data_IF_074891053086
#
_entry.id   IF_074891053086
#
_cell.length_a   1.000
_cell.length_b   1.000
_cell.length_c   1.000
_cell.angle_alpha   90.00
_cell.angle_beta   90.00
_cell.angle_gamma   90.00
#
_symmetry.space_group_name_H-M   'P 1'
#
loop_
_entity.id
_entity.type
_entity.pdbx_description
1 polymer ?
#
# COMPACT_ATOMS: atom_id res chain seq x y z
N UNK A 1 47.20 -40.75 5.25
CA UNK A 1 47.53 -39.31 4.30
C UNK A 1 46.91 -39.40 2.91
N UNK A 2 45.64 -38.29 3.77
CA UNK A 2 46.05 -36.94 3.78
C UNK A 2 46.27 -36.27 2.80
N UNK A 3 45.58 -35.09 2.12
CA UNK A 3 45.76 -34.15 1.74
C UNK A 3 44.69 -33.49 0.37
N UNK A 4 43.74 -33.15 0.86
CA UNK A 4 43.66 -31.54 0.81
C UNK A 4 43.95 -30.68 0.16
N UNK A 5 43.17 -30.26 -1.18
CA UNK A 5 43.14 -28.79 -1.28
C UNK A 5 41.59 -28.45 -1.83
N UNK A 6 40.79 -28.09 -1.85
CA UNK A 6 40.28 -26.94 -1.35
C UNK A 6 40.19 -25.61 -2.53
N UNK A 7 39.23 -25.41 -2.61
CA UNK A 7 38.41 -23.95 -2.95
C UNK A 7 38.91 -23.16 -4.18
N UNK A 8 37.60 -22.91 -5.20
CA UNK A 8 37.76 -21.55 -5.84
C UNK A 8 36.03 -21.31 -5.90
N UNK A 9 35.65 -20.48 -4.66
CA UNK A 9 34.80 -19.42 -4.80
C UNK A 9 35.53 -18.16 -5.34
N UNK A 10 34.94 -17.71 -6.13
CA UNK A 10 35.02 -16.63 -7.10
C UNK A 10 34.16 -15.70 -6.53
N UNK A 11 34.39 -14.92 -5.86
CA UNK A 11 34.43 -13.11 -5.34
C UNK A 11 33.18 -12.79 -6.28
N UNK A 12 32.34 -12.18 -6.11
CA UNK A 12 31.31 -11.13 -6.97
C UNK A 12 31.16 -9.89 -5.59
N UNK A 13 31.90 -9.19 -5.24
CA UNK A 13 31.36 -7.80 -4.82
C UNK A 13 32.16 -6.45 -5.49
N UNK A 14 31.27 -6.16 -5.95
CA UNK A 14 31.41 -5.14 -6.35
C UNK A 14 30.32 -4.06 -7.18
N UNK A 15 29.26 -3.34 -6.55
CA UNK A 15 27.97 -2.73 -6.79
C UNK A 15 27.09 -2.27 -6.05
N UNK A 16 26.98 -1.60 -5.26
CA UNK A 16 26.29 -1.10 -4.27
C UNK A 16 25.41 -2.27 -3.48
N UNK A 17 24.65 -1.46 -2.05
CA UNK A 17 24.27 -2.44 -0.79
C UNK A 17 22.75 -1.55 -1.11
N UNK A 18 21.74 -1.99 -0.12
CA UNK A 18 20.70 -2.94 -0.59
C UNK A 18 18.89 -2.26 -0.14
N UNK A 19 18.55 -2.76 -1.21
CA UNK A 19 17.03 -2.93 -1.00
C UNK A 19 16.56 -4.06 -0.23
N UNK A 20 16.28 -3.86 1.14
CA UNK A 20 15.80 -4.42 2.31
C UNK A 20 14.51 -5.44 2.36
N UNK A 21 14.22 -6.36 2.71
CA UNK A 21 13.18 -7.24 2.83
C UNK A 21 11.46 -7.12 2.53
N UNK A 22 11.17 -5.77 2.45
CA UNK A 22 10.04 -5.91 1.55
C UNK A 22 9.45 -5.53 0.21
N UNK A 23 9.08 -6.48 -0.32
CA UNK A 23 8.52 -6.34 -1.63
C UNK A 23 7.84 -5.66 -1.94
N UNK A 24 7.93 -4.68 -2.64
CA UNK A 24 7.72 -3.19 -2.72
C UNK A 24 6.01 -3.33 -3.84
N UNK A 25 4.87 -2.17 -3.37
CA UNK A 25 4.06 -2.71 -3.65
C UNK A 25 3.31 -1.50 -5.13
N UNK A 26 2.63 -1.38 -5.85
CA UNK A 26 2.20 -0.75 -6.62
C UNK A 26 0.86 -0.94 -7.07
N UNK A 27 -0.02 -0.09 -6.30
CA UNK A 27 -1.37 0.20 -6.20
C UNK A 27 -2.17 1.26 -6.86
N UNK A 28 -3.26 0.10 -7.51
CA UNK A 28 -3.60 1.40 -8.60
C UNK A 28 -4.53 1.98 -8.10
N UNK A 29 -5.21 2.99 -7.97
CA UNK A 29 -6.29 3.47 -7.02
C UNK A 29 -6.71 3.83 -8.10
N UNK A 30 -8.31 3.30 -8.45
CA UNK A 30 -9.12 4.05 -10.18
C UNK A 30 -9.93 4.76 -9.68
N UNK A 31 -9.66 5.28 -8.35
CA UNK A 31 -11.18 6.05 -7.89
C UNK A 31 -12.41 5.59 -8.54
N UNK A 32 -13.68 6.45 -8.73
CA UNK A 32 -14.32 6.92 -9.45
C UNK A 32 -14.74 6.78 -11.14
N UNK A 33 -13.79 6.15 -12.16
CA UNK A 33 -13.96 6.31 -13.64
C UNK A 33 -14.05 5.73 -13.96
N UNK A 34 -14.03 4.36 -14.04
CA UNK A 34 -14.31 3.29 -15.13
C UNK A 34 -15.46 2.40 -14.75
N UNK A 35 -16.15 1.79 -15.49
CA UNK A 35 -17.63 0.44 -15.38
C UNK A 35 -16.85 -0.42 -15.35
N UNK A 36 -17.58 -1.65 -15.06
CA UNK A 36 -17.20 -3.31 -15.05
C UNK A 36 -16.50 -3.62 -16.63
N UNK A 37 -16.46 -3.11 -17.39
CA UNK A 37 -16.10 -3.48 -19.11
C UNK A 37 -14.85 -2.99 -18.99
N UNK A 38 -14.66 -1.79 -19.08
CA UNK A 38 -13.30 -0.99 -18.91
C UNK A 38 -12.33 -1.58 -17.85
N UNK A 39 -12.82 -1.50 -16.49
CA UNK A 39 -12.41 -2.47 -15.71
C UNK A 39 -11.57 -4.26 -16.24
N UNK A 40 -12.62 -4.84 -17.11
CA UNK A 40 -12.09 -5.94 -17.26
C UNK A 40 -11.34 -5.78 -18.43
N UNK A 41 -11.28 -4.89 -19.40
CA UNK A 41 -10.18 -4.48 -20.39
C UNK A 41 -8.86 -3.79 -19.83
N UNK A 42 -9.38 -2.97 -18.61
CA UNK A 42 -7.57 -2.25 -18.23
C UNK A 42 -6.66 -3.81 -17.67
N UNK A 43 -7.44 -4.17 -16.62
CA UNK A 43 -6.76 -5.47 -16.22
C UNK A 43 -6.21 -6.57 -17.29
N UNK A 44 -6.95 -6.55 -18.10
CA UNK A 44 -6.30 -7.66 -19.47
C UNK A 44 -5.25 -6.81 -20.04
N UNK A 45 -5.16 -5.37 -20.09
CA UNK A 45 -4.09 -4.69 -21.34
C UNK A 45 -2.50 -4.71 -20.00
N UNK A 46 -3.12 -4.17 -18.83
CA UNK A 46 -1.91 -4.38 -17.52
C UNK A 46 -1.14 -6.05 -17.51
N UNK A 47 -2.29 -6.77 -17.20
CA UNK A 47 -1.35 -7.98 -17.78
C UNK A 47 -0.36 -8.44 -18.64
N UNK A 48 -1.03 -7.98 -19.66
CA UNK A 48 -0.06 -8.97 -20.74
C UNK A 48 0.82 -7.72 -21.17
N UNK A 49 0.72 -6.10 -20.49
CA UNK A 49 1.63 -5.51 -20.91
C UNK A 49 2.82 -5.87 -20.07
N UNK A 50 3.01 -6.26 -18.51
CA UNK A 50 3.39 -6.52 -17.52
C UNK A 50 4.14 -8.06 -18.07
N UNK A 51 3.50 -8.84 -18.50
CA UNK A 51 3.69 -10.47 -19.26
C UNK A 51 4.78 -10.20 -20.10
N UNK A 52 4.11 -9.06 -21.26
CA UNK A 52 5.43 -8.88 -22.25
C UNK A 52 6.11 -8.34 -21.92
N UNK A 53 6.39 -7.82 -20.67
CA UNK A 53 7.85 -7.02 -19.89
C UNK A 53 8.62 -8.31 -19.42
N UNK A 54 8.18 -9.40 -19.14
CA UNK A 54 8.94 -10.52 -18.17
C UNK A 54 8.80 -9.76 -16.88
N UNK A 55 7.71 -9.49 -16.74
CA UNK A 55 7.58 -8.39 -15.00
C UNK A 55 7.64 -9.50 -14.31
N UNK A 56 8.15 -9.96 -13.08
CA UNK A 56 8.52 -11.00 -11.49
C UNK A 56 7.45 -9.81 -10.57
N UNK A 57 6.52 -10.88 -10.32
CA UNK A 57 5.52 -10.00 -9.33
C UNK A 57 6.13 -10.66 -8.01
N UNK A 58 6.68 -11.45 -7.75
CA UNK A 58 7.87 -11.91 -6.15
C UNK A 58 8.66 -10.84 -6.07
N UNK A 59 8.89 -10.14 -6.99
CA UNK A 59 9.78 -8.81 -7.03
C UNK A 59 9.30 -7.38 -6.87
N UNK A 60 8.22 -7.34 -7.27
CA UNK A 60 6.96 -5.83 -7.39
C UNK A 60 5.69 -6.47 -7.14
N UNK A 61 4.90 -6.43 -6.11
CA UNK A 61 3.65 -6.51 -6.07
C UNK A 61 2.94 -5.54 -6.92
N UNK A 62 1.61 -6.10 -7.80
CA UNK A 62 0.76 -5.21 -8.87
C UNK A 62 -0.46 -5.20 -8.00
N UNK A 63 -1.38 -4.20 -7.03
CA UNK A 63 -2.61 -4.53 -7.07
C UNK A 63 -3.37 -3.44 -7.56
N UNK A 64 -4.82 -3.52 -8.20
CA UNK A 64 -5.87 -2.79 -8.62
C UNK A 64 -6.62 -2.45 -7.60
N UNK A 65 -7.38 -1.34 -7.10
CA UNK A 65 -8.32 -1.07 -6.87
C UNK A 65 -9.52 -0.47 -7.40
N UNK A 66 -10.29 -1.19 -8.18
CA UNK A 66 -11.86 -0.70 -8.95
C UNK A 66 -12.75 -0.43 -8.07
N UNK A 67 -13.85 0.63 -8.43
CA UNK A 67 -14.65 0.50 -7.42
C UNK A 67 -15.76 -0.70 -7.32
N UNK A 68 -17.18 -0.78 -6.56
CA UNK A 68 -17.16 -1.64 -5.72
C UNK A 68 -18.00 -2.47 -6.96
N UNK A 69 -18.72 -1.75 -7.91
CA UNK A 69 -19.70 -2.42 -9.62
C UNK A 69 -18.75 -3.03 -9.77
N UNK A 70 -17.35 -3.62 -10.02
CA UNK A 70 -16.51 -3.37 -11.16
C UNK A 70 -16.04 -4.69 -10.31
N UNK A 71 -15.49 -5.19 -8.85
CA UNK A 71 -14.87 -6.12 -8.10
C UNK A 71 -15.50 -7.58 -8.67
N UNK A 72 -16.74 -7.70 -8.91
CA UNK A 72 -16.69 -8.97 -9.27
C UNK A 72 -16.39 -9.54 -10.75
N UNK A 73 -16.35 -8.55 -11.25
CA UNK A 73 -15.86 -8.50 -13.01
C UNK A 73 -14.43 -9.12 -12.92
N UNK A 74 -13.43 -7.90 -12.21
CA UNK A 74 -12.19 -8.38 -11.97
C UNK A 74 -11.89 -9.61 -11.39
N UNK A 75 -12.45 -10.07 -10.08
CA UNK A 75 -12.32 -11.26 -9.60
C UNK A 75 -12.46 -12.29 -10.70
N UNK A 76 -13.57 -12.35 -11.58
CA UNK A 76 -13.63 -13.22 -12.45
C UNK A 76 -12.72 -13.50 -13.41
N UNK A 77 -12.26 -12.58 -14.03
CA UNK A 77 -11.00 -12.36 -14.63
C UNK A 77 -9.82 -12.78 -14.35
N UNK A 78 -9.34 -12.41 -13.04
CA UNK A 78 -7.97 -12.69 -12.32
C UNK A 78 -8.45 -14.32 -12.36
N UNK A 79 -9.54 -14.28 -11.44
CA UNK A 79 -9.20 -16.52 -11.18
C UNK A 79 -9.45 -16.87 -12.60
N UNK A 80 -10.32 -16.69 -13.59
CA UNK A 80 -10.27 -17.51 -15.01
C UNK A 80 -9.09 -17.76 -15.44
N UNK A 81 -8.38 -16.26 -15.77
CA UNK A 81 -6.92 -16.53 -16.19
C UNK A 81 -5.74 -16.94 -15.58
N UNK A 82 -6.02 -17.07 -14.18
CA UNK A 82 -4.95 -16.90 -13.20
C UNK A 82 -3.65 -16.03 -13.13
N UNK A 83 -4.40 -14.73 -13.25
CA UNK A 83 -3.73 -13.61 -13.49
C UNK A 83 -3.02 -13.38 -11.56
N UNK A 84 -1.68 -12.98 -11.97
CA UNK A 84 -0.58 -12.79 -11.00
C UNK A 84 -1.66 -11.42 -10.27
N UNK A 85 -1.74 -10.46 -11.07
CA UNK A 85 -2.46 -9.07 -10.35
C UNK A 85 -3.29 -9.10 -9.14
N UNK A 86 -2.87 -8.64 -8.11
CA UNK A 86 -3.58 -8.77 -6.59
C UNK A 86 -5.08 -7.95 -6.66
N UNK A 87 -6.15 -7.91 -6.27
CA UNK A 87 -7.09 -6.36 -6.08
C UNK A 87 -7.63 -6.02 -4.64
N UNK A 88 -8.17 -5.19 -4.43
CA UNK A 88 -8.78 -4.27 -3.53
C UNK A 88 -10.01 -3.67 -3.52
N UNK A 89 -10.26 -3.30 -2.81
CA UNK A 89 -11.49 -2.31 -2.15
C UNK A 89 -10.74 -0.66 -2.27
N UNK A 90 -11.91 0.11 -2.68
CA UNK A 90 -11.58 1.52 -2.39
C UNK A 90 -11.94 2.24 -0.77
N UNK A 91 -12.63 1.35 -0.74
CA UNK A 91 -13.52 1.30 1.43
C UNK A 91 -13.93 -0.16 1.94
N UNK A 92 -14.15 0.20 2.87
CA UNK A 92 -15.51 -0.76 3.33
C UNK A 92 -15.69 -0.38 4.93
N UNK A 93 -17.31 -1.03 4.82
CA UNK A 93 -17.86 -0.25 5.92
C UNK A 93 -17.09 -0.58 7.47
N UNK A 94 -17.16 -0.27 8.07
CA UNK A 94 -16.75 -0.83 9.94
C UNK A 94 -17.72 -1.76 10.23
N UNK A 95 -18.83 -1.80 9.72
CA UNK A 95 -19.76 -2.81 10.05
C UNK A 95 -19.49 -4.00 9.32
N UNK A 96 -20.14 -5.02 9.92
CA UNK A 96 -19.87 -6.74 9.67
C UNK A 96 -21.26 -6.76 8.71
N UNK A 97 -22.04 -6.37 9.11
CA UNK A 97 -23.54 -6.63 8.49
C UNK A 97 -24.69 -5.96 9.33
N UNK A 98 -25.80 -5.24 9.00
CA UNK A 98 -26.80 -4.58 8.78
C UNK A 98 -27.48 -3.39 8.45
N UNK A 99 -28.39 -2.16 9.17
CA UNK A 99 -29.06 -1.21 8.56
C UNK A 99 -28.31 -0.71 7.75
N UNK A 100 -27.06 -0.77 6.97
CA UNK A 100 -26.25 0.47 6.55
C UNK A 100 -26.21 0.40 5.21
N UNK A 101 -27.53 1.21 4.81
CA UNK A 101 -27.96 1.32 3.28
C UNK A 101 -26.92 1.73 2.52
N UNK A 102 -26.28 1.36 1.44
CA UNK A 102 -24.74 1.65 0.55
C UNK A 102 -23.75 1.41 1.18
N UNK A 103 -23.42 1.01 2.17
CA UNK A 103 -22.20 0.31 2.80
C UNK A 103 -21.66 -1.23 2.02
N UNK A 104 -20.67 -1.46 1.79
CA UNK A 104 -20.20 -2.65 2.12
C UNK A 104 -19.37 -3.12 2.90
N UNK A 105 -19.27 -4.45 3.42
CA UNK A 105 -18.33 -4.77 4.44
C UNK A 105 -17.33 -6.04 3.77
N UNK A 106 -16.66 -6.03 4.94
CA UNK A 106 -15.29 -6.78 4.88
C UNK A 106 -15.94 -8.30 4.83
N UNK A 107 -16.89 -8.59 4.86
CA UNK A 107 -17.30 -10.39 4.78
C UNK A 107 -17.74 -10.56 3.04
N UNK A 108 -18.21 -9.54 2.38
CA UNK A 108 -18.55 -9.02 0.94
C UNK A 108 -17.81 -9.08 0.16
N UNK A 109 -16.75 -8.19 0.72
CA UNK A 109 -15.05 -8.14 0.00
C UNK A 109 -14.11 -9.63 0.00
N UNK A 110 -14.19 -10.04 1.15
CA UNK A 110 -13.33 -11.17 1.82
C UNK A 110 -14.40 -12.36 0.17
N UNK A 111 -15.67 -12.42 0.34
CA UNK A 111 -16.57 -13.12 -0.66
C UNK A 111 -15.82 -12.90 -2.34
N UNK A 112 -15.23 -11.74 -2.54
CA UNK A 112 -14.71 -11.89 -3.56
C UNK A 112 -13.43 -11.53 -3.93
N UNK A 113 -12.70 -12.68 -2.79
CA UNK A 113 -11.09 -12.63 -3.23
C UNK A 113 -10.50 -10.98 -2.99
N UNK A 114 -11.09 -10.22 -2.42
CA UNK A 114 -10.27 -9.29 -2.06
C UNK A 114 -9.11 -9.36 -1.38
N UNK A 115 -8.26 -8.80 -1.32
CA UNK A 115 -6.93 -8.83 -0.75
C UNK A 115 -6.69 -7.82 0.21
N UNK A 116 -7.03 -6.41 -0.25
CA UNK A 116 -6.83 -5.10 0.18
C UNK A 116 -8.37 -4.40 0.52
N UNK A 117 -8.20 -3.53 1.53
CA UNK A 117 -9.29 -2.15 1.13
C UNK A 117 -8.75 -1.12 1.79
N UNK A 118 -8.77 -0.27 1.18
CA UNK A 118 -7.85 1.15 1.39
C UNK A 118 -8.84 1.88 2.49
N UNK A 119 -8.57 2.03 3.27
CA UNK A 119 -9.21 3.27 4.35
C UNK A 119 -8.93 4.45 4.56
N UNK A 120 -9.39 5.58 4.88
CA UNK A 120 -9.09 6.86 5.19
C UNK A 120 -8.46 7.88 3.98
N UNK A 121 -8.91 7.16 2.74
CA UNK A 121 -8.00 8.29 1.62
C UNK A 121 -8.66 9.32 1.76
N UNK A 122 -7.71 10.44 1.72
CA UNK A 122 -8.33 11.62 1.86
C UNK A 122 -9.09 12.43 1.59
N UNK A 123 -9.62 12.04 0.49
CA UNK A 123 -10.82 12.01 -0.38
C UNK A 123 -12.18 11.68 0.44
N UNK A 124 -11.99 10.92 0.82
CA UNK A 124 -12.93 10.16 2.40
C UNK A 124 -13.11 10.90 3.35
N UNK A 125 -11.54 11.35 3.94
CA UNK A 125 -11.77 12.19 5.47
C UNK A 125 -12.17 13.69 4.70
N UNK A 126 -12.24 13.94 3.67
CA UNK A 126 -12.79 15.14 3.10
C UNK A 126 -14.39 15.53 3.06
N UNK A 127 -14.50 14.66 1.96
CA UNK A 127 -15.75 14.49 1.09
C UNK A 127 -16.98 13.39 2.12
N UNK A 128 -16.59 12.69 2.99
CA UNK A 128 -17.52 11.95 3.66
C UNK A 128 -17.12 11.81 5.41
N UNK A 129 -16.13 13.08 5.95
CA UNK A 129 -15.59 13.29 6.90
C UNK A 129 -15.32 12.41 8.10
N UNK A 130 -14.67 10.85 7.83
CA UNK A 130 -14.20 10.34 8.19
C UNK A 130 -12.63 10.65 9.23
N UNK A 131 -12.81 10.46 10.23
CA UNK A 131 -12.07 10.73 11.63
C UNK A 131 -11.32 9.61 11.73
N UNK A 132 -10.24 9.84 12.11
CA UNK A 132 -9.48 8.80 12.60
C UNK A 132 -9.94 7.41 13.74
N UNK A 133 -10.75 7.44 14.49
CA UNK A 133 -11.11 6.37 14.79
C UNK A 133 -12.35 5.70 14.07
N UNK A 134 -13.10 5.91 12.90
CA UNK A 134 -13.96 5.93 12.06
C UNK A 134 -13.10 5.18 10.79
N UNK A 135 -11.79 5.71 11.01
CA UNK A 135 -10.80 4.59 9.76
C UNK A 135 -9.89 3.97 10.45
N UNK A 136 -9.88 4.08 11.65
CA UNK A 136 -9.18 2.94 12.86
C UNK A 136 -10.34 1.59 12.56
N UNK A 137 -11.59 1.83 13.21
CA UNK A 137 -12.56 0.92 13.06
C UNK A 137 -13.19 0.07 11.88
N UNK A 138 -12.81 0.92 10.43
CA UNK A 138 -13.20 0.23 8.96
C UNK A 138 -11.91 -0.53 8.93
N UNK A 139 -10.24 -0.23 9.45
CA UNK A 139 -8.98 -1.46 9.37
C UNK A 139 -9.54 -2.23 10.39
N UNK A 140 -10.27 -2.23 11.28
CA UNK A 140 -10.07 -3.07 12.04
C UNK A 140 -11.36 -4.20 11.25
N UNK A 141 -12.18 -3.44 11.06
CA UNK A 141 -13.28 -4.36 10.20
C UNK A 141 -12.73 -5.48 8.84
N UNK A 142 -11.57 -4.59 8.55
CA UNK A 142 -10.43 -5.36 7.33
C UNK A 142 -10.35 -6.58 7.89
N UNK A 143 -9.22 -6.06 8.91
CA UNK A 143 -8.07 -6.96 9.32
C UNK A 143 -9.46 -8.60 9.80
N UNK A 144 -10.47 -7.96 10.39
CA UNK A 144 -11.62 -9.66 11.07
C UNK A 144 -12.07 -10.50 10.36
N UNK A 145 -12.15 -9.79 8.84
CA UNK A 145 -12.63 -10.46 7.76
C UNK A 145 -11.08 -11.22 6.70
N UNK A 146 -10.16 -10.48 7.22
CA UNK A 146 -8.78 -11.29 6.71
C UNK A 146 -8.40 -10.27 5.65
N UNK A 147 -8.84 -9.60 5.29
CA UNK A 147 -8.48 -8.39 4.07
C UNK A 147 -7.11 -7.71 4.88
N UNK A 148 -6.18 -7.11 3.83
CA UNK A 148 -4.92 -5.99 4.57
C UNK A 148 -5.71 -5.01 4.13
N UNK A 149 -5.40 -3.59 5.23
CA UNK A 149 -5.79 -2.14 5.21
C UNK A 149 -5.27 -1.94 4.98
N UNK A 150 -5.44 -0.96 3.45
CA UNK A 150 -4.49 0.12 3.17
C UNK A 150 -4.85 1.29 3.80
N UNK A 151 -4.14 2.20 4.74
CA UNK A 151 -4.38 2.77 5.64
C UNK A 151 -3.62 4.20 5.58
N UNK A 152 -4.60 5.29 4.60
CA UNK A 152 -4.10 6.48 4.35
C UNK A 152 -3.99 7.49 5.08
N UNK A 153 -2.84 8.46 5.00
CA UNK A 153 -2.37 9.73 5.75
C UNK A 153 -1.87 10.20 5.33
N UNK A 154 -2.11 11.89 5.82
CA UNK A 154 -1.73 12.86 4.89
C UNK A 154 -2.35 14.23 5.35
N UNK A 155 -1.26 15.47 5.08
CA UNK A 155 -1.19 16.30 6.12
C UNK A 155 -2.17 17.20 4.56
N UNK A 156 -2.84 18.35 4.88
CA UNK A 156 -3.41 19.41 4.22
C UNK A 156 -1.94 20.89 3.85
N UNK A 157 -2.27 21.58 2.93
CA UNK A 157 -1.25 23.22 3.29
C UNK A 157 -1.42 23.58 4.37
N UNK A 158 -2.31 24.15 4.83
CA UNK A 158 -2.61 24.32 6.04
C UNK A 158 -2.55 23.65 7.61
N UNK A 159 -2.86 22.57 7.56
CA UNK A 159 -1.58 21.93 8.19
C UNK A 159 0.06 21.61 8.49
N UNK A 160 0.46 21.25 7.17
CA UNK A 160 2.13 21.58 7.02
C UNK A 160 2.47 22.75 7.39
N UNK A 161 1.47 24.01 7.38
CA UNK A 161 1.85 25.51 7.52
C UNK A 161 1.95 25.39 9.18
N UNK A 162 0.98 25.31 9.99
CA UNK A 162 0.47 25.25 10.76
C UNK A 162 1.72 24.19 11.73
N UNK A 163 1.67 23.12 11.91
CA UNK A 163 2.18 21.90 13.06
C UNK A 163 3.31 21.57 12.16
N UNK A 164 3.68 21.73 10.84
CA UNK A 164 5.00 20.92 9.92
C UNK A 164 4.91 19.40 9.58
N UNK A 165 5.91 19.03 8.73
CA UNK A 165 6.20 17.99 8.05
C UNK A 165 5.46 16.70 9.31
N UNK A 166 4.87 15.52 8.79
CA UNK A 166 4.57 14.84 9.62
C UNK A 166 3.57 14.33 10.85
N UNK A 167 3.64 15.86 11.56
CA UNK A 167 2.89 15.96 12.39
C UNK A 167 1.19 15.63 12.17
N UNK A 168 0.89 15.90 11.65
CA UNK A 168 -0.72 15.13 11.11
C UNK A 168 -0.69 14.12 11.04
N UNK A 169 0.26 13.45 10.06
CA UNK A 169 0.01 12.06 9.66
C UNK A 169 0.39 10.85 10.54
N UNK A 170 1.04 10.96 11.70
CA UNK A 170 1.32 10.52 12.75
C UNK A 170 0.60 10.50 13.75
N UNK A 171 -0.61 11.55 13.62
CA UNK A 171 -1.72 11.32 14.52
C UNK A 171 -2.48 11.12 14.26
N UNK A 172 -3.14 10.95 12.84
CA UNK A 172 -3.94 10.33 12.23
C UNK A 172 -3.45 8.98 12.10
N UNK A 173 -2.53 8.31 11.92
CA UNK A 173 -1.89 6.79 11.94
C UNK A 173 -2.12 6.22 13.58
N UNK A 174 -1.62 7.21 14.21
CA UNK A 174 -1.97 6.22 15.64
C UNK A 174 -3.25 6.76 16.12
N UNK A 175 -3.99 7.50 15.80
CA UNK A 175 -5.45 7.44 16.12
C UNK A 175 -6.05 6.22 15.06
N UNK A 176 -5.82 5.69 14.54
CA UNK A 176 -6.80 4.32 13.77
C UNK A 176 -6.04 3.47 14.27
N UNK A 177 -4.40 3.53 14.68
CA UNK A 177 -4.02 2.21 15.04
C UNK A 177 -4.74 1.83 16.89
N UNK A 178 -4.93 3.17 17.51
CA UNK A 178 -5.45 2.46 18.80
C UNK A 178 -6.78 1.51 18.27
N UNK A 179 -7.77 1.44 17.62
CA UNK A 179 -8.70 1.02 17.11
C UNK A 179 -8.55 -0.77 16.92
N UNK A 180 -7.44 -0.82 16.45
CA UNK A 180 -7.04 -2.35 16.12
C UNK A 180 -6.24 -2.65 16.59
N UNK A 181 -5.09 -1.93 17.61
CA UNK A 181 -3.99 -2.31 18.44
C UNK A 181 -4.19 -3.65 18.72
N UNK A 182 -5.06 -4.19 19.72
CA UNK A 182 -6.06 -4.97 21.06
C UNK A 182 -5.75 -6.61 19.91
N UNK A 183 -6.45 -6.10 18.59
CA UNK A 183 -6.96 -7.11 18.03
C UNK A 183 -5.55 -8.05 17.05
N UNK A 184 -4.59 -7.08 16.89
CA UNK A 184 -2.94 -7.19 16.39
C UNK A 184 -2.90 -8.25 17.51
N UNK A 185 -2.60 -7.66 18.96
CA UNK A 185 -2.16 -8.26 20.36
C UNK A 185 -2.32 -9.79 20.09
N UNK A 186 -4.15 -9.88 19.87
CA UNK A 186 -4.26 -10.98 20.42
C UNK A 186 -4.31 -12.10 19.25
N UNK A 187 -3.98 -11.85 17.85
CA UNK A 187 -3.55 -12.62 17.04
C UNK A 187 -2.17 -12.78 17.17
N UNK A 188 -1.58 -12.21 16.96
CA UNK A 188 -0.04 -12.44 17.43
C UNK A 188 0.50 -13.43 18.45
N UNK A 189 -0.42 -13.28 20.00
CA UNK A 189 -0.55 -14.21 20.73
C UNK A 189 -0.58 -15.87 20.66
N UNK A 190 -2.06 -15.92 19.12
CA UNK A 190 -2.26 -16.68 18.39
C UNK A 190 -1.39 -17.42 17.61
N UNK A 191 -0.41 -16.84 17.29
CA UNK A 191 1.02 -16.87 16.38
C UNK A 191 -0.22 -16.93 14.97
N UNK A 192 -0.69 -15.60 15.05
CA UNK A 192 -1.27 -15.38 13.33
C UNK A 192 -0.48 -13.52 13.47
N UNK A 193 0.12 -13.69 12.04
CA UNK A 193 -0.10 -12.56 11.34
C UNK A 193 -0.80 -11.18 10.91
N UNK A 194 -1.06 -10.40 11.54
CA UNK A 194 -2.34 -9.41 10.20
C UNK A 194 -1.19 -8.36 10.00
N UNK A 195 -1.11 -8.56 8.56
CA UNK A 195 -0.51 -7.82 7.28
C UNK A 195 -1.34 -5.97 7.64
N UNK A 196 -0.66 -4.99 7.24
CA UNK A 196 -0.96 -3.95 7.58
C UNK A 196 -0.22 -2.98 6.30
N UNK A 197 -1.01 -1.88 5.82
CA UNK A 197 -0.23 -1.06 4.46
C UNK A 197 -0.59 0.33 5.07
N UNK A 198 0.13 1.57 4.68
CA UNK A 198 -0.01 2.43 4.78
C UNK A 198 0.43 3.57 3.68
N UNK A 199 -0.34 4.41 3.64
CA UNK A 199 0.09 5.06 2.02
C UNK A 199 0.18 6.73 2.97
N UNK A 200 1.21 7.42 2.46
CA UNK A 200 1.43 8.32 2.68
C UNK A 200 1.16 9.27 1.56
N UNK A 201 0.13 10.51 1.70
CA UNK A 201 -1.08 10.89 0.98
C UNK A 201 -0.24 12.90 1.34
N UNK A 202 0.54 12.99 0.77
CA UNK A 202 0.73 14.65 0.34
C UNK A 202 -0.02 15.66 -0.08
N UNK A 203 -1.13 15.64 0.83
CA UNK A 203 -2.31 16.14 0.33
C UNK A 203 -2.36 17.54 -0.38
N UNK A 204 -0.99 18.45 0.38
CA UNK A 204 -0.99 19.86 0.04
C UNK A 204 -0.28 19.96 -1.35
N UNK A 205 0.49 18.71 -1.76
CA UNK A 205 0.62 18.33 -3.53
C UNK A 205 -0.29 17.93 -3.99
N UNK A 206 -0.73 17.42 -3.88
CA UNK A 206 -2.19 16.54 -4.99
C UNK A 206 -2.96 17.38 -5.84
N UNK A 207 -2.76 17.71 -7.18
CA UNK A 207 -3.47 18.44 -7.90
C UNK A 207 -3.00 19.97 -8.19
N UNK A 208 -1.87 20.31 -7.32
CA UNK A 208 -1.57 21.32 -7.81
C UNK A 208 0.06 21.56 -8.75
N UNK A 209 -0.03 20.59 -8.98
CA UNK A 209 1.00 20.38 -10.18
C UNK A 209 2.44 20.51 -9.92
N UNK A 210 2.90 20.07 -8.67
CA UNK A 210 4.21 20.06 -7.65
C UNK A 210 3.80 18.81 -7.08
N UNK A 211 5.05 18.07 -7.70
CA UNK A 211 5.08 16.24 -6.71
C UNK A 211 5.70 17.03 -5.42
N UNK A 212 5.67 16.28 -4.35
CA UNK A 212 6.63 16.42 -3.32
C UNK A 212 7.85 15.79 -3.54
N UNK A 213 8.87 16.06 -3.13
CA UNK A 213 10.15 15.49 -3.47
C UNK A 213 10.64 14.25 -2.90
N UNK A 214 11.30 13.05 -3.17
CA UNK A 214 11.62 12.07 -2.72
C UNK A 214 11.72 12.06 -1.27
N UNK A 215 12.79 13.04 -0.88
CA UNK A 215 13.96 13.39 0.13
C UNK A 215 12.32 13.99 1.17
N UNK A 216 11.40 14.78 0.54
CA UNK A 216 10.27 15.60 1.47
C UNK A 216 9.10 13.51 1.98
N UNK A 217 9.18 13.45 0.98
CA UNK A 217 8.20 11.89 1.12
C UNK A 217 9.01 10.97 2.03
N UNK A 218 10.49 10.62 2.05
CA UNK A 218 11.13 9.96 2.93
C UNK A 218 11.14 10.20 4.37
N UNK A 219 11.54 11.51 4.86
CA UNK A 219 11.32 12.35 5.93
C UNK A 219 9.91 11.74 6.70
N UNK A 220 8.75 12.19 5.92
CA UNK A 220 7.41 11.57 6.66
C UNK A 220 7.25 10.08 6.91
N UNK A 221 7.51 9.64 5.51
CA UNK A 221 7.36 8.21 5.54
C UNK A 221 8.20 7.09 6.77
N UNK A 222 9.56 7.84 7.14
CA UNK A 222 10.47 7.46 7.96
C UNK A 222 9.66 7.81 8.95
N UNK A 223 9.76 8.71 9.74
CA UNK A 223 8.56 8.41 10.77
C UNK A 223 7.38 8.09 10.52
N UNK A 224 6.41 7.88 9.87
CA UNK A 224 5.13 7.25 10.01
C UNK A 224 5.84 5.66 10.53
N UNK A 225 7.16 4.86 10.33
CA UNK A 225 6.96 3.76 10.39
C UNK A 225 7.68 3.74 11.78
N UNK A 226 8.52 4.64 12.74
CA UNK A 226 8.61 4.90 13.92
C UNK A 226 7.12 4.86 14.90
N UNK A 227 6.65 5.91 14.32
CA UNK A 227 5.14 6.14 15.09
C UNK A 227 4.29 4.92 14.78
N UNK A 228 4.28 4.11 14.19
CA UNK A 228 3.42 2.86 13.66
C UNK A 228 4.01 1.67 15.53
N UNK A 229 5.57 1.60 15.64
CA UNK A 229 6.05 0.58 16.46
C UNK A 229 5.71 1.28 17.49
N UNK A 230 6.21 2.66 17.99
CA UNK A 230 5.46 3.55 19.20
C UNK A 230 4.39 3.14 19.70
N UNK A 231 3.22 3.35 18.72
CA UNK A 231 1.71 2.93 18.55
C UNK A 231 1.20 1.77 19.23
N UNK A 232 2.33 0.53 18.81
CA UNK A 232 2.17 -0.89 18.99
C UNK A 232 2.97 -1.61 20.35
N UNK A 233 3.99 -0.89 20.94
CA UNK A 233 4.51 -0.67 21.61
C UNK A 233 3.99 -1.55 23.32
N UNK A 234 2.96 -0.68 23.57
CA UNK A 234 2.18 -0.85 25.05
C UNK A 234 1.49 -2.27 24.74
N UNK A 235 0.45 -2.31 23.71
CA UNK A 235 -0.16 -3.41 23.12
C UNK A 235 0.44 -5.23 23.11
N UNK A 236 1.55 -4.83 22.23
CA UNK A 236 2.24 -6.09 21.89
C UNK A 236 3.55 -6.20 22.20
N UNK A 237 4.10 -5.24 22.97
CA UNK A 237 5.24 -5.36 23.61
C UNK A 237 6.85 -4.42 22.73
N UNK A 238 7.76 -3.90 22.65
CA UNK A 238 8.81 -3.72 21.98
C UNK A 238 9.42 -4.91 20.73
N UNK A 239 9.73 -5.32 21.30
CA UNK A 239 10.02 -6.66 19.72
C UNK A 239 9.28 -6.88 18.56
N UNK A 240 8.03 -7.12 19.02
CA UNK A 240 7.10 -7.83 18.43
C UNK A 240 6.15 -6.17 17.62
N UNK A 241 6.24 -5.53 18.08
CA UNK A 241 5.88 -4.17 17.21
C UNK A 241 6.87 -3.25 16.46
N UNK A 242 8.42 -3.54 16.86
CA UNK A 242 9.41 -3.29 16.02
C UNK A 242 9.26 -4.24 14.95
N UNK A 243 9.21 -5.48 14.54
CA UNK A 243 9.08 -6.85 13.52
C UNK A 243 8.03 -6.07 13.04
N UNK A 244 6.99 -5.32 13.22
CA UNK A 244 5.40 -5.51 12.47
C UNK A 244 5.53 -4.01 11.89
N UNK A 245 6.43 -3.15 12.65
CA UNK A 245 6.74 -1.89 11.59
C UNK A 245 7.69 -2.12 10.52
N UNK A 246 8.50 -2.77 11.03
CA UNK A 246 9.82 -3.31 9.93
C UNK A 246 9.49 -3.64 8.63
N UNK A 247 8.22 -4.85 8.84
CA UNK A 247 7.31 -5.50 8.06
C UNK A 247 6.21 -4.54 7.19
N UNK A 248 6.08 -3.20 7.70
CA UNK A 248 4.84 -3.11 7.35
C UNK A 248 5.33 -2.32 6.09
N UNK A 249 4.53 -2.51 4.91
CA UNK A 249 4.80 -1.45 3.65
C UNK A 249 4.28 -0.29 4.08
N UNK A 250 4.98 0.98 3.87
CA UNK A 250 4.41 2.34 3.78
C UNK A 250 4.77 2.86 1.93
N UNK A 251 3.40 2.81 1.74
CA UNK A 251 3.76 3.19 0.49
C UNK A 251 3.33 5.25 0.51
N UNK A 252 3.80 5.56 -1.17
CA UNK A 252 4.17 7.05 -1.45
C UNK A 252 2.56 6.83 -2.40
N UNK A 253 1.49 8.23 -1.95
CA UNK A 253 0.21 8.29 -2.45
C UNK A 253 0.17 9.49 -2.87
N UNK A 254 1.11 10.35 -3.17
CA UNK A 254 1.30 11.25 -4.25
C UNK A 254 1.06 11.50 -5.59
N UNK A 255 1.58 12.10 -6.14
CA UNK A 255 1.80 12.24 -7.85
C UNK A 255 2.75 11.62 -8.48
N UNK A 256 2.64 10.33 -8.79
CA UNK A 256 3.46 9.42 -9.30
C UNK A 256 3.19 9.17 -10.93
N UNK A 257 4.46 9.28 -11.79
CA UNK A 257 4.91 8.98 -12.83
C UNK A 257 5.75 8.12 -13.60
N UNK A 258 5.74 7.15 -14.60
CA UNK A 258 7.32 6.67 -14.90
C UNK A 258 8.57 7.24 -14.50
N UNK A 259 8.55 8.49 -14.84
CA UNK A 259 10.12 9.36 -14.75
C UNK A 259 10.21 9.43 -13.45
N UNK A 260 9.36 9.36 -12.25
CA UNK A 260 9.46 10.05 -11.18
C UNK A 260 9.49 8.97 -10.02
N UNK A 261 9.06 7.47 -10.29
CA UNK A 261 8.73 6.34 -9.76
C UNK A 261 10.03 5.72 -8.98
N UNK A 262 11.15 5.80 -9.82
CA UNK A 262 12.32 5.16 -9.10
C UNK A 262 12.82 6.05 -8.53
N UNK A 263 12.93 7.56 -8.27
CA UNK A 263 13.47 8.41 -7.02
C UNK A 263 12.91 8.48 -6.05
N UNK A 264 11.36 8.18 -5.86
CA UNK A 264 10.71 7.47 -4.49
C UNK A 264 11.49 6.10 -4.11
N UNK A 265 11.32 5.44 -4.59
CA UNK A 265 11.26 3.79 -4.12
C UNK A 265 12.79 4.06 -4.43
N UNK A 266 14.01 4.39 -4.29
CA UNK A 266 15.01 4.61 -4.36
C UNK A 266 15.82 5.13 -2.83
N UNK A 267 14.21 5.68 -2.11
CA UNK A 267 14.51 5.65 -0.48
C UNK A 267 14.25 4.77 0.46
N UNK A 268 15.06 4.64 1.35
CA UNK A 268 14.94 3.49 2.12
C UNK A 268 14.03 3.21 3.07
N UNK A 269 12.84 3.79 3.37
CA UNK A 269 11.84 3.84 4.05
C UNK A 269 10.76 3.61 2.44
N UNK A 270 10.47 4.04 1.75
CA UNK A 270 9.24 3.78 0.51
C UNK A 270 9.45 2.66 -0.34
N UNK A 271 8.27 2.07 0.48
CA UNK A 271 7.75 0.35 -0.04
C UNK A 271 6.86 0.32 -1.51
N UNK A 272 6.53 1.61 -1.82
CA UNK A 272 5.72 1.22 -3.00
C UNK A 272 5.05 2.66 -3.56
N UNK A 273 3.94 2.65 -4.12
CA UNK A 273 2.98 3.77 -4.48
C UNK A 273 1.78 3.58 -4.40
N UNK A 274 0.90 4.43 -3.92
CA UNK A 274 -0.74 4.41 -4.24
C UNK A 274 -0.83 5.27 -5.72
N UNK A 275 -1.24 4.94 -6.55
CA UNK A 275 -1.35 5.46 -7.56
C UNK A 275 -2.86 5.80 -8.27
N UNK A 276 -3.05 7.48 -8.48
CA UNK A 276 -4.43 8.27 -8.61
C UNK A 276 -4.09 7.85 -10.56
N UNK A 277 -4.73 8.66 -11.34
CA UNK A 277 -4.83 8.81 -12.35
C UNK A 277 -3.90 8.07 -13.19
N UNK A 278 -2.72 7.79 -12.90
CA UNK A 278 -2.03 7.08 -14.00
C UNK A 278 -1.91 5.31 -13.77
N UNK A 279 -2.80 5.39 -13.04
CA UNK A 279 -3.29 3.72 -13.04
C UNK A 279 -4.69 3.25 -14.21
N UNK A 280 -4.79 4.17 -14.26
CA UNK A 280 -5.85 4.34 -15.69
C UNK A 280 -5.53 3.86 -16.79
N UNK A 281 -4.26 3.89 -17.04
CA UNK A 281 -3.50 3.66 -18.49
C UNK A 281 -2.52 2.81 -17.94
N UNK A 282 -3.04 1.54 -19.04
CA UNK A 282 -2.21 0.47 -18.64
C UNK A 282 -0.63 0.38 -19.06
N UNK A 283 -0.30 1.24 -19.80
CA UNK A 283 1.20 1.70 -19.97
C UNK A 283 1.92 2.34 -18.98
N UNK A 284 0.97 3.03 -18.95
CA UNK A 284 1.93 4.12 -17.80
C UNK A 284 2.25 2.90 -16.50
N UNK A 285 0.98 2.36 -15.77
CA UNK A 285 0.95 1.72 -14.57
C UNK A 285 1.76 0.44 -14.79
N UNK A 286 1.96 -0.32 -15.84
CA UNK A 286 2.93 -1.10 -15.76
C UNK A 286 4.17 -0.55 -16.18
N UNK A 287 4.54 0.78 -16.57
CA UNK A 287 5.65 0.99 -16.73
C UNK A 287 6.09 1.38 -15.18
N UNK A 288 5.31 2.17 -14.72
CA UNK A 288 5.69 2.14 -13.00
C UNK A 288 5.96 0.98 -11.75
N UNK A 289 5.34 -0.24 -12.46
CA UNK A 289 5.42 -1.06 -11.90
C UNK A 289 6.77 -2.08 -12.31
N UNK A 290 7.22 -1.57 -13.29
CA UNK A 290 8.56 -2.13 -13.46
C UNK A 290 9.81 -0.37 -13.08
N UNK A 291 9.66 0.15 -12.52
CA UNK A 291 10.76 1.31 -11.52
C UNK A 291 11.82 0.90 -11.58
N UNK A 292 12.05 -0.03 -11.47
CA UNK A 292 13.18 -1.06 -11.14
C UNK A 292 14.44 -0.98 -12.33
N UNK A 293 13.73 -0.72 -13.65
CA UNK A 293 14.02 -0.72 -15.14
C UNK A 293 14.56 0.69 -15.40
N UNK A 294 13.80 1.71 -14.62
CA UNK A 294 14.14 3.39 -14.78
C UNK A 294 15.20 3.85 -13.53
N UNK A 295 16.14 2.79 -13.19
CA UNK A 295 16.97 3.05 -12.28
C UNK A 295 17.91 3.81 -13.18
N UNK A 296 18.59 4.70 -13.51
CA UNK A 296 19.90 4.89 -14.06
C UNK A 296 20.99 4.08 -12.92
N UNK A 297 21.55 3.41 -13.69
CA UNK A 297 22.86 2.98 -13.39
C UNK A 297 23.66 4.23 -13.29
N UNK A 298 24.16 4.81 -11.66
CA UNK A 298 25.25 6.00 -12.03
C UNK A 298 26.53 4.92 -11.88
#
# INVERSE_FOLDING_TARGET
MSLRNSKRTEDRSAGAHPVGERTPLIAGNWKMNIDHLHAIALVQKVAWTLRDADHDFDDVEVAVFPPFTDLRSVQSLVAADKLPITFGAQDVSEHDHGAFTGDISGAFLNRLDAKYAIVGHSERRSYHHEDDAQVGRKALAAIRHGLVPLICVGETAADLEAKGPAAVPVQQLQGAVAEFAAELAKRADAGETAEIVIAYEPVWAIGSGKAATAQQAQEVIGRLRGALGEALCAPLGAERADAVAAATRILYGGSVAVDNVAGFLAQPDIDGALVGGASLDAASFAGIAQFRRHVRTA
#
